data_IF_505318686575
#
_entry.id   IF_505318686575
#
_cell.length_a   1.000
_cell.length_b   1.000
_cell.length_c   1.000
_cell.angle_alpha   90.00
_cell.angle_beta   90.00
_cell.angle_gamma   90.00
#
_symmetry.space_group_name_H-M   'P 1'
#
loop_
_entity.id
_entity.type
_entity.pdbx_description
1 polymer ?
#
# COMPACT_ATOMS: atom_id res chain seq x y z
N UNK A 1 19.36 5.54 7.69
CA UNK A 1 18.49 5.19 6.52
C UNK A 1 17.56 3.80 6.78
N UNK A 2 16.40 4.95 6.55
CA UNK A 2 15.44 3.82 6.71
C UNK A 2 14.76 2.70 5.77
N UNK A 3 14.77 1.17 6.44
CA UNK A 3 14.83 0.10 5.52
C UNK A 3 13.90 0.19 4.53
N UNK A 4 12.80 1.16 4.47
CA UNK A 4 11.78 1.44 3.46
C UNK A 4 12.42 2.02 2.05
N UNK A 5 13.41 3.37 2.45
CA UNK A 5 13.86 4.23 1.69
C UNK A 5 14.98 3.03 0.34
N UNK A 6 15.84 2.37 1.05
CA UNK A 6 16.74 1.24 0.65
C UNK A 6 16.22 0.91 -0.11
N UNK A 7 14.80 -0.20 0.11
CA UNK A 7 14.07 -0.94 -0.62
C UNK A 7 13.51 -0.34 -1.76
N UNK A 8 12.99 0.91 -1.76
CA UNK A 8 12.55 1.88 -2.85
C UNK A 8 13.45 2.49 -3.93
N UNK A 9 14.86 2.78 -3.50
CA UNK A 9 15.79 2.98 -4.88
C UNK A 9 16.13 1.87 -5.32
N UNK A 10 15.61 0.71 -4.81
CA UNK A 10 15.90 -0.60 -6.34
C UNK A 10 15.25 -0.37 -7.17
N UNK A 11 13.96 0.40 -7.19
CA UNK A 11 13.03 -0.01 -8.26
C UNK A 11 12.44 1.79 -8.19
N UNK A 12 12.79 2.99 -8.23
CA UNK A 12 12.73 4.22 -8.39
C UNK A 12 14.07 4.97 -8.35
N UNK A 13 13.86 5.87 -9.52
CA UNK A 13 14.72 6.91 -9.60
C UNK A 13 14.87 7.99 -8.37
N UNK A 14 16.39 8.69 -8.68
CA UNK A 14 16.85 10.42 -7.65
C UNK A 14 15.51 10.91 -7.88
N UNK A 15 14.77 11.02 -9.02
CA UNK A 15 13.78 11.85 -9.26
C UNK A 15 12.71 11.37 -8.63
N UNK A 16 12.38 10.30 -8.57
CA UNK A 16 11.16 9.32 -8.15
C UNK A 16 11.28 9.63 -6.26
N UNK A 17 12.46 8.64 -5.62
CA UNK A 17 12.34 9.18 -4.44
C UNK A 17 12.54 10.57 -4.20
N UNK A 18 12.90 11.70 -4.81
CA UNK A 18 12.24 13.01 -4.29
C UNK A 18 11.00 13.12 -4.25
N UNK A 19 10.63 12.77 -5.26
CA UNK A 19 9.31 13.12 -5.42
C UNK A 19 7.84 12.75 -4.28
N UNK A 20 8.06 10.96 -4.34
CA UNK A 20 7.56 10.64 -3.44
C UNK A 20 7.90 11.09 -1.60
N UNK A 21 9.03 11.45 -1.46
CA UNK A 21 9.72 12.48 -0.17
C UNK A 21 8.84 13.61 -0.21
N UNK A 22 8.68 14.23 -0.92
CA UNK A 22 7.62 15.59 -1.26
C UNK A 22 6.68 15.19 -1.14
N UNK A 23 6.07 14.42 -1.68
CA UNK A 23 4.22 13.87 -1.14
C UNK A 23 4.28 13.66 0.16
N UNK A 24 5.00 13.38 0.95
CA UNK A 24 5.12 12.94 2.43
C UNK A 24 5.07 11.51 2.68
N UNK A 25 5.63 10.80 1.84
CA UNK A 25 5.19 9.12 2.07
C UNK A 25 5.82 8.37 3.41
N UNK A 26 7.11 8.65 3.45
CA UNK A 26 7.84 8.87 4.13
C UNK A 26 7.51 9.54 6.28
N UNK A 27 6.25 10.40 5.81
CA UNK A 27 5.73 11.10 7.27
C UNK A 27 4.13 10.74 7.28
N UNK A 28 3.84 10.07 6.63
CA UNK A 28 2.27 9.74 6.41
C UNK A 28 1.82 8.76 7.49
N UNK A 29 0.76 8.53 8.34
CA UNK A 29 0.50 7.01 9.04
C UNK A 29 -0.20 6.52 7.96
N UNK A 30 -0.28 5.22 8.09
CA UNK A 30 -0.73 3.72 7.41
C UNK A 30 -2.07 4.24 7.49
N UNK A 31 -3.23 4.40 9.02
CA UNK A 31 -4.00 4.40 9.52
C UNK A 31 -4.63 5.49 10.60
N UNK A 32 -5.87 6.07 10.37
CA UNK A 32 -6.31 6.74 11.25
C UNK A 32 -6.44 6.43 12.92
N UNK A 33 -6.30 5.29 13.25
CA UNK A 33 -6.54 4.65 14.12
C UNK A 33 -5.89 3.36 14.60
N UNK A 34 -6.09 2.53 14.00
CA UNK A 34 -6.09 1.14 13.75
C UNK A 34 -4.05 0.81 13.80
N UNK A 35 -4.29 0.09 12.73
CA UNK A 35 -2.07 -0.30 12.33
C UNK A 35 -1.61 1.17 12.44
N UNK A 36 -0.51 1.17 12.87
CA UNK A 36 0.88 2.28 12.67
C UNK A 36 0.26 3.74 12.30
N UNK A 37 -1.14 3.89 13.45
CA UNK A 37 -1.57 5.37 12.98
C UNK A 37 -0.57 6.35 13.61
N UNK A 38 0.73 6.01 13.23
CA UNK A 38 1.48 7.43 13.79
C UNK A 38 2.41 7.73 12.58
N UNK A 39 3.37 8.67 12.84
CA UNK A 39 3.82 9.52 11.57
C UNK A 39 5.42 8.48 10.96
N UNK A 40 5.22 8.02 9.61
CA UNK A 40 5.78 6.88 8.91
C UNK A 40 5.43 5.67 8.48
N UNK A 41 4.36 5.62 9.30
CA UNK A 41 3.52 4.37 9.41
C UNK A 41 3.64 3.60 8.49
N UNK A 42 3.21 4.70 7.46
CA UNK A 42 2.75 4.37 5.81
C UNK A 42 4.02 3.62 5.20
N UNK A 43 4.94 4.07 5.31
CA UNK A 43 6.02 3.74 4.82
C UNK A 43 6.56 2.04 5.68
N UNK A 44 6.27 2.15 6.83
CA UNK A 44 6.57 1.18 7.71
C UNK A 44 5.82 -0.09 7.32
N UNK A 45 4.22 0.16 7.30
CA UNK A 45 3.10 -0.90 6.94
C UNK A 45 3.79 -1.01 5.19
N UNK A 46 3.95 -0.24 4.42
CA UNK A 46 4.39 -0.98 2.88
C UNK A 46 5.73 -1.61 2.88
N UNK A 47 6.61 -1.79 3.94
CA UNK A 47 8.06 -2.62 4.12
C UNK A 47 7.31 -3.40 4.66
N UNK A 48 7.08 -3.94 5.70
CA UNK A 48 6.20 -5.17 6.07
C UNK A 48 5.31 -5.95 5.35
N UNK A 49 4.47 -5.29 4.63
CA UNK A 49 3.67 -5.71 3.31
C UNK A 49 4.64 -6.48 1.99
N UNK A 50 5.78 -5.73 1.92
CA UNK A 50 7.44 -6.24 0.37
C UNK A 50 7.70 -7.01 1.14
N UNK A 51 7.98 -7.34 2.95
CA UNK A 51 8.94 -8.30 3.17
C UNK A 51 7.54 -9.79 3.35
N UNK A 52 6.55 -9.35 3.55
CA UNK A 52 5.69 -10.71 3.38
C UNK A 52 5.30 -11.32 2.13
N UNK A 53 5.57 -10.45 1.16
CA UNK A 53 5.57 -11.00 -0.09
C UNK A 53 6.64 -11.38 -0.57
N UNK A 54 7.67 -11.10 -0.62
CA UNK A 54 8.60 -11.93 -0.77
C UNK A 54 9.45 -12.93 0.25
N UNK A 55 9.10 -12.73 1.18
CA UNK A 55 8.93 -14.82 2.11
C UNK A 55 7.95 -15.54 1.27
N UNK A 56 6.76 -15.45 1.14
CA UNK A 56 5.73 -15.97 0.55
C UNK A 56 5.92 -16.36 -0.79
N UNK A 57 6.50 -15.55 -1.51
CA UNK A 57 7.07 -15.64 -3.27
C UNK A 57 8.40 -16.92 -2.82
N UNK A 58 9.14 -16.56 -2.05
CA UNK A 58 10.36 -17.57 -2.16
C UNK A 58 9.52 -18.93 -1.31
N UNK A 59 8.63 -18.91 -0.52
CA UNK A 59 8.11 -20.07 0.33
C UNK A 59 7.24 -21.26 -0.52
N UNK A 60 6.51 -20.27 -1.39
CA UNK A 60 5.45 -20.71 -2.12
C UNK A 60 6.42 -21.20 -3.98
N UNK A 61 7.74 -20.83 -3.72
CA UNK A 61 8.00 -20.95 -5.18
C UNK A 61 7.49 -19.98 -6.44
N UNK A 62 7.11 -19.18 -6.05
CA UNK A 62 5.99 -18.40 -7.31
C UNK A 62 6.79 -17.76 -8.63
N UNK A 63 8.11 -17.39 -8.36
CA UNK A 63 9.44 -17.20 -9.29
C UNK A 63 9.17 -15.61 -9.96
N UNK A 64 8.15 -14.84 -8.92
CA UNK A 64 8.07 -13.45 -9.50
C UNK A 64 9.19 -12.41 -8.67
N UNK A 65 9.20 -11.57 -10.08
CA UNK A 65 10.63 -10.85 -9.91
C UNK A 65 10.47 -9.95 -8.81
N UNK A 66 11.42 -9.98 -7.70
CA UNK A 66 11.60 -9.58 -6.33
C UNK A 66 11.38 -8.16 -6.84
N UNK A 67 11.85 -7.34 -7.86
CA UNK A 67 11.71 -5.80 -8.46
C UNK A 67 9.73 -5.58 -8.32
N UNK A 68 9.31 -6.50 -9.23
CA UNK A 68 7.91 -6.27 -9.26
C UNK A 68 7.13 -6.82 -7.77
N UNK A 69 7.89 -7.18 -6.87
CA UNK A 69 7.04 -7.37 -5.70
C UNK A 69 7.21 -5.98 -4.76
N UNK A 70 8.39 -5.48 -4.84
CA UNK A 70 8.73 -4.02 -4.27
C UNK A 70 7.95 -3.11 -4.82
N UNK A 71 7.59 -3.01 -6.17
CA UNK A 71 7.30 -1.75 -6.78
C UNK A 71 5.67 -2.06 -6.52
N UNK A 72 5.06 -3.24 -6.45
CA UNK A 72 3.83 -3.43 -5.67
C UNK A 72 3.51 -3.19 -4.29
N UNK A 73 4.11 -3.70 -3.56
CA UNK A 73 4.02 -4.06 -2.11
C UNK A 73 4.91 -2.40 -1.54
N UNK A 74 5.39 -2.02 -1.83
CA UNK A 74 5.60 -0.34 -1.00
C UNK A 74 4.91 0.25 -1.82
N UNK A 75 4.43 0.43 -2.91
CA UNK A 75 3.66 1.66 -3.44
C UNK A 75 1.82 1.03 -3.26
N UNK A 76 1.65 0.36 -2.99
CA UNK A 76 -0.37 -0.39 -3.07
C UNK A 76 -1.27 0.61 -2.58
N UNK A 77 -0.47 1.51 -1.27
CA UNK A 77 -1.12 2.73 -0.56
C UNK A 77 -0.61 3.85 -0.55
N UNK A 78 -0.10 4.41 -2.09
CA UNK A 78 0.76 5.35 -2.09
C UNK A 78 -0.58 6.31 -2.45
N UNK A 79 -1.76 6.49 -2.33
CA UNK A 79 -2.82 6.88 -2.14
C UNK A 79 -3.69 7.39 -0.51
N UNK A 80 -2.67 7.30 0.51
CA UNK A 80 -2.90 7.46 1.55
C UNK A 80 -1.62 8.32 1.73
N UNK A 81 -0.82 9.12 0.53
CA UNK A 81 0.12 10.25 1.14
C UNK A 81 -0.87 12.02 0.96
N UNK A 82 -0.54 12.58 2.07
CA UNK A 82 -1.24 13.67 2.15
C UNK A 82 -2.55 13.74 2.56
N UNK A 83 -3.32 12.58 2.59
CA UNK A 83 -4.38 12.73 3.33
C UNK A 83 -4.53 12.74 4.61
N UNK A 84 -3.86 12.81 5.73
CA UNK A 84 -4.20 12.70 7.08
C UNK A 84 -3.60 14.07 7.40
N UNK A 85 -4.40 14.36 8.53
CA UNK A 85 -4.01 15.40 9.56
C UNK A 85 -4.11 14.88 10.57
N UNK A 86 -3.68 15.44 11.87
CA UNK A 86 -2.91 14.71 13.23
C UNK A 86 -4.05 15.94 14.21
N UNK A 87 -5.35 14.80 14.48
CA UNK A 87 -6.19 15.37 14.95
C UNK A 87 -6.05 16.13 16.63
N UNK A 88 -6.13 17.06 16.64
CA UNK A 88 -6.03 17.73 17.98
C UNK A 88 -7.05 18.53 18.43
N UNK A 89 -7.22 18.05 19.55
CA UNK A 89 -8.27 18.39 20.24
C UNK A 89 -8.73 19.35 20.79
N UNK A 90 -9.51 20.01 21.31
CA UNK A 90 -9.91 21.26 22.11
C UNK A 90 -8.76 21.70 23.24
N UNK A 91 -7.86 20.75 23.61
CA UNK A 91 -6.71 21.13 24.89
C UNK A 91 -5.83 21.61 24.26
N UNK A 92 -5.43 21.43 23.11
CA UNK A 92 -4.00 21.33 21.91
C UNK A 92 -3.64 20.29 21.96
N UNK A 93 -3.89 19.44 22.59
CA UNK A 93 -2.88 17.56 22.54
C UNK A 93 -3.30 17.02 21.27
N UNK A 94 -2.86 16.00 20.48
CA UNK A 94 -3.58 15.42 19.70
C UNK A 94 -4.07 13.97 20.24
N UNK A 95 -4.89 13.51 19.76
CA UNK A 95 -5.87 12.52 20.64
C UNK A 95 -5.12 10.98 20.16
N UNK A 96 -5.06 10.83 21.82
CA UNK A 96 -5.10 9.23 21.21
C UNK A 96 -6.18 8.21 20.88
N UNK A 97 -7.24 8.20 20.99
CA UNK A 97 -7.96 7.28 20.51
C UNK A 97 -8.05 7.41 18.96
N UNK A 98 -7.86 8.82 18.35
CA UNK A 98 -8.38 8.96 16.50
C UNK A 98 -7.25 9.93 16.78
N UNK A 99 -5.28 9.36 16.60
CA UNK A 99 -4.92 10.47 16.29
C UNK A 99 -4.65 10.87 14.88
N UNK A 100 -5.24 10.49 13.96
CA UNK A 100 -5.36 10.81 12.47
C UNK A 100 -6.82 11.39 12.13
N UNK A 101 -7.24 12.07 11.39
CA UNK A 101 -8.35 12.25 10.18
C UNK A 101 -7.70 12.21 9.25
N UNK A 102 -8.75 11.94 8.51
CA UNK A 102 -8.43 11.51 6.84
C UNK A 102 -9.60 12.41 5.66
N UNK A 103 -8.84 12.88 4.76
CA UNK A 103 -9.53 14.12 3.92
C UNK A 103 -9.16 13.57 2.37
N UNK A 104 -9.82 12.89 2.03
CA UNK A 104 -9.14 12.45 0.93
C UNK A 104 -9.58 13.61 -0.45
N UNK A 105 -8.26 13.93 -0.55
CA UNK A 105 -8.45 15.14 -2.45
C UNK A 105 -9.11 14.82 -3.43
N UNK A 106 -8.79 13.25 -3.53
CA UNK A 106 -8.57 12.11 -5.34
C UNK A 106 -9.37 10.92 -4.48
N UNK A 107 -10.60 10.96 -4.87
CA UNK A 107 -11.73 9.21 -4.82
C UNK A 107 -11.83 8.67 -6.26
N UNK A 108 -10.80 7.99 -6.77
CA UNK A 108 -11.13 7.04 -7.74
C UNK A 108 -10.92 5.96 -7.08
N UNK A 109 -11.35 5.32 -6.15
CA UNK A 109 -11.34 4.01 -5.21
C UNK A 109 -9.76 4.04 -4.79
N UNK A 110 -9.57 3.29 -3.82
CA UNK A 110 -8.19 3.20 -2.73
C UNK A 110 -7.27 2.69 -3.88
N UNK A 111 -7.27 1.13 -3.85
CA UNK A 111 -6.15 0.64 -4.91
C UNK A 111 -6.05 1.76 -6.73
N UNK A 112 -7.39 1.96 -7.14
CA UNK A 112 -6.99 2.59 -8.39
C UNK A 112 -6.53 4.10 -8.21
N UNK A 113 -6.67 4.88 -7.06
CA UNK A 113 -6.16 6.16 -6.39
C UNK A 113 -4.31 5.77 -6.52
N UNK A 114 -4.13 4.94 -6.43
CA UNK A 114 -2.65 4.50 -5.76
C UNK A 114 -1.84 4.32 -7.15
N UNK A 115 -3.03 3.26 -7.92
CA UNK A 115 -2.26 3.32 -9.81
C UNK A 115 -1.92 4.43 -10.21
N UNK A 116 -3.07 5.60 -10.35
CA UNK A 116 -3.22 6.65 -10.78
C UNK A 116 -1.84 7.77 -10.12
N UNK A 117 -1.52 7.91 -8.89
CA UNK A 117 -0.48 8.73 -8.75
C UNK A 117 1.14 8.28 -9.03
N UNK A 118 0.71 7.01 -9.09
CA UNK A 118 1.95 6.09 -9.34
C UNK A 118 2.23 6.25 -10.85
N UNK A 119 1.45 6.14 -11.69
CA UNK A 119 1.50 6.78 -13.17
C UNK A 119 1.53 8.54 -13.41
N UNK A 120 0.99 9.20 -12.96
CA UNK A 120 1.03 10.77 -13.05
C UNK A 120 2.24 11.10 -12.19
N UNK A 121 2.13 11.11 -11.09
CA UNK A 121 3.00 11.99 -10.30
C UNK A 121 4.54 11.41 -9.92
N UNK A 122 4.37 10.50 -10.41
CA UNK A 122 5.82 9.45 -10.24
C UNK A 122 6.40 9.30 -11.54
N UNK A 123 5.55 8.87 -12.62
CA UNK A 123 5.69 8.87 -13.84
C UNK A 123 6.20 7.38 -14.11
N UNK A 124 5.65 6.48 -13.79
CA UNK A 124 6.17 4.94 -13.49
C UNK A 124 5.04 4.25 -14.84
N UNK A 125 5.57 3.61 -15.58
CA UNK A 125 5.09 3.25 -16.80
C UNK A 125 4.70 1.84 -15.47
N UNK A 126 3.28 1.60 -14.98
CA UNK A 126 3.38 0.04 -14.53
C UNK A 126 2.60 -1.03 -15.39
N UNK A 127 3.76 -2.02 -15.27
CA UNK A 127 2.97 -3.44 -15.86
C UNK A 127 1.52 -3.71 -15.52
N UNK A 128 0.77 -4.18 -16.71
CA UNK A 128 -0.71 -4.49 -16.18
C UNK A 128 -1.20 -5.26 -15.32
N UNK A 129 -0.46 -6.45 -15.18
CA UNK A 129 -0.22 -7.41 -13.61
C UNK A 129 -0.36 -6.44 -12.32
N UNK A 130 0.73 -5.61 -12.43
CA UNK A 130 1.14 -5.11 -11.43
C UNK A 130 -0.01 -3.85 -10.94
N UNK A 131 -0.42 -3.10 -11.80
CA UNK A 131 -1.66 -2.27 -11.64
C UNK A 131 -2.96 -2.86 -11.18
N UNK A 132 -3.04 -4.46 -11.50
CA UNK A 132 -4.02 -4.98 -11.45
C UNK A 132 -3.75 -4.99 -10.03
N UNK A 133 -2.95 -5.56 -9.26
CA UNK A 133 -2.61 -5.99 -8.34
C UNK A 133 -2.80 -4.66 -6.84
N UNK A 134 -2.46 -3.80 -7.49
CA UNK A 134 -2.37 -2.98 -6.48
C UNK A 134 -4.08 -2.31 -6.96
N UNK A 135 -4.67 -2.22 -7.83
CA UNK A 135 -6.30 -1.59 -7.76
C UNK A 135 -7.32 -2.59 -6.95
N UNK A 136 -7.02 -3.74 -6.54
CA UNK A 136 -7.83 -5.28 -6.09
C UNK A 136 -7.13 -5.38 -5.10
N UNK A 137 -6.04 -4.95 -4.25
CA UNK A 137 -5.51 -5.12 -3.01
C UNK A 137 -6.22 -5.14 -1.92
N UNK A 138 -7.33 -4.50 -1.42
CA UNK A 138 -8.16 -4.33 -0.55
C UNK A 138 -9.52 -5.57 -0.78
N UNK A 139 -9.08 -5.94 -1.64
CA UNK A 139 -9.62 -7.41 -1.92
C UNK A 139 -11.32 -7.48 -3.06
N UNK A 140 -11.90 -8.56 -2.71
CA UNK A 140 -13.03 -8.95 -3.96
C UNK A 140 -14.56 -8.84 -3.12
N UNK A 141 -15.63 -7.52 -3.59
CA UNK A 141 -16.49 -7.75 -2.46
C UNK A 141 -17.20 -8.90 -3.76
N UNK A 142 -18.02 -9.33 -2.77
CA UNK A 142 -18.80 -10.94 -3.32
C UNK A 142 -19.89 -10.65 -4.19
N UNK A 143 -20.21 -10.08 -3.56
CA UNK A 143 -21.97 -9.01 -3.22
C UNK A 143 -21.64 -8.01 -4.33
N UNK A 144 -20.87 -7.73 -4.98
CA UNK A 144 -20.57 -6.60 -5.92
C UNK A 144 -20.58 -7.24 -7.28
N UNK A 145 -21.44 -7.03 -8.40
CA UNK A 145 -21.13 -7.43 -9.57
C UNK A 145 -19.45 -7.53 -10.25
N UNK A 146 -19.31 -5.78 -9.60
CA UNK A 146 -18.00 -5.34 -10.85
C UNK A 146 -16.94 -5.98 -10.42
N UNK A 147 -16.82 -6.02 -9.03
CA UNK A 147 -15.99 -7.02 -7.88
C UNK A 147 -15.58 -8.48 -8.78
N UNK A 148 -16.89 -8.87 -8.80
CA UNK A 148 -17.03 -10.57 -9.36
C UNK A 148 -16.62 -10.48 -11.09
N UNK A 149 -17.03 -9.24 -11.48
CA UNK A 149 -16.32 -9.19 -12.86
C UNK A 149 -14.68 -9.17 -13.24
N UNK A 150 -14.38 -8.05 -12.40
CA UNK A 150 -12.82 -8.00 -12.17
C UNK A 150 -12.43 -9.54 -11.91
N UNK A 151 -12.74 -9.91 -10.74
CA UNK A 151 -12.20 -11.02 -10.18
C UNK A 151 -12.07 -12.24 -11.20
N UNK A 152 -13.01 -12.76 -12.07
CA UNK A 152 -13.39 -13.58 -13.15
C UNK A 152 -12.50 -13.11 -14.90
N UNK A 153 -11.92 -12.08 -14.59
CA UNK A 153 -11.31 -11.10 -15.46
C UNK A 153 -9.55 -11.50 -15.08
N UNK A 154 -9.33 -11.40 -13.55
CA UNK A 154 -8.20 -11.52 -13.01
C UNK A 154 -7.72 -12.66 -13.22
N UNK A 155 -8.67 -14.10 -13.01
CA UNK A 155 -8.44 -15.50 -13.27
C UNK A 155 -7.93 -16.49 -14.32
N UNK A 156 -7.81 -15.17 -15.43
CA UNK A 156 -7.84 -16.01 -16.50
C UNK A 156 -6.41 -15.32 -16.99
N UNK A 157 -5.63 -14.71 -16.22
CA UNK A 157 -3.85 -14.29 -16.34
C UNK A 157 -3.64 -14.59 -15.38
N UNK A 158 -2.78 -15.83 -15.14
CA UNK A 158 -1.88 -16.55 -13.82
C UNK A 158 -1.33 -16.10 -13.43
N UNK A 159 -0.07 -14.75 -14.04
CA UNK A 159 0.43 -13.48 -13.17
C UNK A 159 -0.47 -12.88 -12.79
N UNK A 160 -1.37 -12.24 -12.73
CA UNK A 160 -1.81 -11.35 -12.53
C UNK A 160 -2.91 -11.87 -11.29
N UNK A 161 -3.53 -12.54 -11.52
CA UNK A 161 -4.13 -13.35 -10.45
C UNK A 161 -3.36 -13.80 -8.99
N UNK A 162 -2.06 -14.18 -9.21
CA UNK A 162 -1.32 -14.23 -8.50
C UNK A 162 -0.41 -13.00 -7.69
N UNK A 163 0.08 -12.18 -8.34
CA UNK A 163 0.42 -11.49 -7.59
C UNK A 163 -0.44 -10.84 -7.23
N UNK A 164 -1.92 -10.04 -7.33
CA UNK A 164 -2.93 -9.94 -6.54
C UNK A 164 -3.48 -10.08 -5.62
N UNK A 165 -3.41 -11.59 -5.30
CA UNK A 165 -3.47 -12.60 -4.39
C UNK A 165 -2.39 -12.34 -3.06
N UNK A 166 -1.38 -12.48 -3.97
CA UNK A 166 0.11 -12.27 -3.21
C UNK A 166 -0.26 -10.92 -1.70
N UNK A 167 -0.53 -9.82 -2.68
CA UNK A 167 -0.32 -8.77 -1.73
C UNK A 167 -1.44 -8.46 -1.40
N UNK A 168 -2.85 -9.25 -1.45
CA UNK A 168 -3.49 -9.05 -0.56
C UNK A 168 -3.52 -9.92 0.69
N UNK A 169 -3.18 -11.30 0.59
CA UNK A 169 -2.43 -11.79 1.70
C UNK A 169 -1.86 -11.02 2.99
N UNK A 170 -0.81 -10.63 2.18
CA UNK A 170 0.81 -9.94 2.78
C UNK A 170 0.18 -8.73 3.58
N UNK A 171 -1.04 -7.79 2.92
CA UNK A 171 -1.36 -6.74 3.71
C UNK A 171 -2.23 -7.31 4.68
N UNK A 172 -3.24 -8.39 4.57
CA UNK A 172 -3.97 -8.44 5.63
C UNK A 172 -3.26 -8.85 6.84
N UNK A 173 -1.73 -10.05 6.46
CA UNK A 173 -0.97 -10.42 7.51
C UNK A 173 -0.37 -9.11 8.10
N UNK A 174 0.15 -8.09 7.27
CA UNK A 174 0.90 -7.20 8.12
C UNK A 174 -0.02 -6.67 8.90
N UNK A 175 -0.94 -6.28 8.25
CA UNK A 175 -2.42 -5.61 9.23
C UNK A 175 -2.67 -6.08 10.38
N UNK A 176 -3.06 -7.16 10.60
CA UNK A 176 -3.67 -8.02 11.66
C UNK A 176 -2.93 -8.67 12.35
N UNK A 177 -1.63 -9.23 11.97
CA UNK A 177 -0.75 -10.10 12.55
C UNK A 177 0.49 -9.30 12.99
N UNK A 178 1.17 -8.61 12.42
CA UNK A 178 2.41 -8.36 12.39
C UNK A 178 2.00 -6.37 13.17
N UNK A 179 0.99 -6.04 12.83
CA UNK A 179 0.80 -4.81 13.55
C UNK A 179 -0.34 -4.12 14.26
N UNK A 180 -0.58 -5.21 14.53
CA UNK A 180 -1.89 -4.92 15.72
C UNK A 180 -1.46 -4.64 16.95
N UNK A 181 -2.05 -3.70 17.67
CA UNK A 181 -1.41 -3.56 19.33
C UNK A 181 -1.51 -5.00 20.05
N UNK A 182 -0.55 -4.95 20.79
CA UNK A 182 -1.07 -6.24 22.18
C UNK A 182 -2.69 -5.77 22.99
N UNK A 183 -3.12 -4.41 22.90
CA UNK A 183 -4.52 -4.62 23.46
C UNK A 183 -5.32 -4.63 22.78
N UNK A 184 -5.52 -4.87 21.60
CA UNK A 184 -6.95 -5.25 20.56
C UNK A 184 -7.45 -6.68 20.64
#
# INVERSE_FOLDING_TARGET
MNEAQEKLKLVLTEEQMNTITKMGYFSSPASTKYHLAVEGGLAEHSWNVTNKMIELNKTLELGIDEKELILAGMLHDLCKVGNYEKNILKNGTQSEAIPYTYSSKLDLGHGSTSVYLIINELGIKLPVHIATAITHHMGFNYSDKSSEYALRTICKYPKDITLTWLLITADTYATWIMEKGEDE
#
